data_IF_784688229539
#
_entry.id   IF_784688229539
#
_cell.length_a   1.000
_cell.length_b   1.000
_cell.length_c   1.000
_cell.angle_alpha   90.00
_cell.angle_beta   90.00
_cell.angle_gamma   90.00
#
_symmetry.space_group_name_H-M   'P 1'
#
loop_
_entity.id
_entity.type
_entity.pdbx_description
1 polymer ?
#
# COMPACT_ATOMS: atom_id res chain seq x y z
N UNK A 1 -16.28 -13.78 69.03
CA UNK A 1 -15.94 -12.38 68.65
C UNK A 1 -16.15 -13.64 67.24
N UNK A 2 -16.60 -12.79 66.26
CA UNK A 2 -16.99 -13.64 65.02
C UNK A 2 -16.15 -13.02 63.82
N UNK A 3 -15.34 -13.13 63.07
CA UNK A 3 -14.43 -12.56 62.15
C UNK A 3 -14.98 -12.64 60.96
N UNK A 4 -15.44 -11.78 60.28
CA UNK A 4 -16.39 -11.65 58.57
C UNK A 4 -14.61 -11.54 57.93
N UNK A 5 -14.89 -12.55 57.37
CA UNK A 5 -13.71 -12.52 56.18
C UNK A 5 -14.54 -12.05 54.91
N UNK A 6 -14.43 -10.89 54.43
CA UNK A 6 -14.58 -9.90 53.47
C UNK A 6 -13.83 -10.59 51.87
N UNK A 7 -14.26 -11.70 51.35
CA UNK A 7 -13.82 -12.28 49.87
C UNK A 7 -14.63 -10.96 49.03
N UNK A 8 -13.36 -10.06 48.82
CA UNK A 8 -13.60 -8.93 47.50
C UNK A 8 -12.98 -9.51 46.36
N UNK A 9 -13.94 -10.29 45.61
CA UNK A 9 -13.73 -10.76 44.11
C UNK A 9 -13.42 -9.77 42.73
N UNK A 10 -12.09 -9.72 42.95
CA UNK A 10 -11.64 -8.75 41.72
C UNK A 10 -12.14 -9.87 39.99
N UNK A 11 -13.45 -8.69 40.02
CA UNK A 11 -13.35 -9.31 38.04
C UNK A 11 -12.42 -8.88 37.30
N UNK A 12 -11.25 -9.29 36.95
CA UNK A 12 -10.91 -8.92 35.77
C UNK A 12 -11.36 -8.68 34.22
N UNK A 13 -11.88 -7.64 33.90
CA UNK A 13 -12.56 -7.05 32.77
C UNK A 13 -11.37 -7.72 31.66
N UNK A 14 -11.71 -8.91 30.61
CA UNK A 14 -10.89 -9.31 30.03
C UNK A 14 -11.69 -8.23 28.66
N UNK A 15 -10.98 -7.19 28.66
CA UNK A 15 -11.41 -6.06 27.20
C UNK A 15 -11.53 -6.94 26.08
N UNK A 16 -12.20 -7.61 26.16
CA UNK A 16 -12.04 -8.09 24.19
C UNK A 16 -11.46 -6.83 23.05
N UNK A 17 -10.38 -7.49 22.65
CA UNK A 17 -9.82 -6.34 22.20
C UNK A 17 -10.01 -7.25 20.46
N UNK A 18 -11.01 -6.03 20.02
CA UNK A 18 -11.60 -6.60 18.77
C UNK A 18 -10.72 -5.82 17.43
N UNK A 19 -9.96 -6.98 16.81
CA UNK A 19 -8.72 -6.35 16.02
C UNK A 19 -9.61 -5.35 14.85
N UNK A 20 -8.58 -4.04 14.65
CA UNK A 20 -8.96 -2.99 13.81
C UNK A 20 -9.18 -3.26 12.75
N UNK A 21 -10.78 -3.64 12.07
CA UNK A 21 -10.58 -4.46 10.66
C UNK A 21 -10.08 -3.53 9.94
N UNK A 22 -8.87 -3.57 8.90
CA UNK A 22 -8.25 -2.61 7.89
C UNK A 22 -9.86 -2.27 7.09
N UNK A 23 -10.05 -0.86 6.97
CA UNK A 23 -11.11 -0.37 6.38
C UNK A 23 -10.96 -0.36 5.02
N UNK A 24 -9.48 -0.35 4.58
CA UNK A 24 -9.23 -0.60 2.98
C UNK A 24 -9.96 -1.56 2.19
N UNK A 25 -10.40 -0.95 1.16
CA UNK A 25 -11.31 -2.16 0.12
C UNK A 25 -11.02 -1.80 -1.08
N UNK A 26 -11.17 -2.60 -1.96
CA UNK A 26 -11.07 -2.32 -3.40
C UNK A 26 -9.61 -1.98 -4.11
N UNK A 27 -8.67 -2.79 -3.74
CA UNK A 27 -7.09 -2.75 -3.79
C UNK A 27 -7.34 -3.15 -5.46
N UNK A 28 -7.26 -2.27 -6.63
CA UNK A 28 -6.56 -2.41 -7.86
C UNK A 28 -5.33 -2.31 -8.41
N UNK A 29 -4.41 -3.16 -8.97
CA UNK A 29 -3.29 -2.90 -9.41
C UNK A 29 -2.97 -3.32 -11.26
N UNK A 30 -2.60 -2.62 -12.11
CA UNK A 30 -2.88 -2.93 -13.59
C UNK A 30 -2.06 -1.98 -14.10
N UNK A 31 -1.55 -2.27 -15.62
CA UNK A 31 -1.23 -1.27 -16.12
C UNK A 31 -2.04 -0.34 -16.78
N UNK A 32 -1.82 0.64 -17.35
CA UNK A 32 -2.97 1.73 -17.39
C UNK A 32 -2.92 1.14 -19.16
N UNK A 33 -4.53 1.59 -19.08
CA UNK A 33 -5.77 0.47 -20.72
C UNK A 33 -5.74 -0.77 -20.46
N UNK A 34 -5.56 -1.24 -19.66
CA UNK A 34 -5.21 -2.99 -19.47
C UNK A 34 -6.12 -3.39 -18.28
N UNK A 35 -7.11 -2.95 -18.09
CA UNK A 35 -7.33 -3.46 -16.26
C UNK A 35 -7.52 -5.00 -16.00
N UNK A 36 -7.11 -5.88 -16.83
CA UNK A 36 -7.32 -7.06 -16.52
C UNK A 36 -6.35 -7.86 -16.62
N UNK A 37 -4.86 -6.96 -16.93
CA UNK A 37 -3.79 -7.29 -17.06
C UNK A 37 -3.03 -7.52 -15.34
N UNK A 38 -1.92 -8.76 -15.50
CA UNK A 38 -0.98 -8.77 -14.50
C UNK A 38 -0.04 -7.68 -14.32
N UNK A 39 -0.01 -7.09 -12.94
CA UNK A 39 0.63 -5.56 -12.69
C UNK A 39 1.97 -5.97 -13.04
N UNK A 40 2.49 -5.65 -14.27
CA UNK A 40 3.93 -5.52 -14.93
C UNK A 40 3.65 -4.15 -15.77
N UNK A 41 4.87 -3.66 -16.06
CA UNK A 41 5.42 -2.73 -16.98
C UNK A 41 6.64 -2.99 -17.34
N UNK A 42 6.64 -2.44 -18.86
CA UNK A 42 8.00 -2.23 -19.36
C UNK A 42 9.06 -1.11 -19.20
N UNK A 43 10.04 -1.71 -18.30
CA UNK A 43 11.26 -0.75 -18.21
C UNK A 43 11.48 0.28 -19.72
N UNK A 44 11.17 1.64 -19.45
CA UNK A 44 11.16 2.97 -20.37
C UNK A 44 10.66 2.66 -21.64
N UNK A 45 9.55 2.01 -20.90
CA UNK A 45 8.38 1.99 -22.29
C UNK A 45 7.46 3.12 -22.50
N UNK A 46 7.33 4.20 -21.62
CA UNK A 46 6.57 4.69 -21.03
C UNK A 46 5.02 4.41 -20.33
N UNK A 47 4.85 2.72 -20.56
CA UNK A 47 3.85 2.52 -19.59
C UNK A 47 3.76 2.59 -18.08
N UNK A 48 2.88 2.85 -17.76
CA UNK A 48 2.28 3.26 -16.19
C UNK A 48 1.71 2.09 -15.85
N UNK A 49 1.71 1.55 -14.57
CA UNK A 49 0.72 1.28 -13.36
C UNK A 49 -0.62 1.91 -13.09
N UNK A 50 -1.84 1.70 -13.41
CA UNK A 50 -2.65 2.72 -12.16
C UNK A 50 -2.77 1.65 -10.88
N UNK A 51 -3.02 2.31 -10.15
CA UNK A 51 -2.88 1.34 -8.65
C UNK A 51 -4.18 2.46 -7.93
N UNK A 52 -5.30 2.05 -6.98
CA UNK A 52 -6.30 2.42 -6.29
C UNK A 52 -6.40 1.47 -5.36
N UNK A 53 -6.97 2.14 -4.61
CA UNK A 53 -7.94 1.30 -2.83
C UNK A 53 -8.81 2.58 -2.66
N UNK A 54 -9.87 1.64 -1.81
CA UNK A 54 -10.99 2.75 -1.27
C UNK A 54 -11.06 2.90 0.50
N UNK A 55 -10.38 3.57 0.96
CA UNK A 55 -10.84 3.82 2.47
C UNK A 55 -12.43 4.44 3.11
N UNK A 56 -12.55 3.53 3.05
CA UNK A 56 -14.05 3.15 4.62
C UNK A 56 -13.71 4.11 5.64
N UNK A 57 -12.50 4.48 6.36
CA UNK A 57 -12.80 4.99 7.29
C UNK A 57 -13.56 6.05 7.15
N UNK A 58 -14.27 6.59 8.45
CA UNK A 58 -15.52 8.09 8.46
C UNK A 58 -14.35 9.30 8.39
N UNK A 59 -12.96 9.02 8.95
CA UNK A 59 -11.60 10.01 8.81
C UNK A 59 -11.14 10.52 7.64
N UNK A 60 -11.01 11.61 7.51
CA UNK A 60 -9.59 12.06 6.29
C UNK A 60 -8.40 11.61 6.92
N UNK A 61 -8.07 10.79 6.42
CA UNK A 61 -6.49 10.08 6.27
C UNK A 61 -5.67 10.52 5.23
N UNK A 62 -4.38 10.79 6.01
CA UNK A 62 -3.64 11.02 4.90
C UNK A 62 -2.73 9.94 4.54
N UNK A 63 -2.49 9.30 3.38
CA UNK A 63 -1.24 8.28 3.15
C UNK A 63 0.06 9.05 2.48
N UNK A 64 1.19 8.14 2.49
CA UNK A 64 3.06 7.76 1.91
C UNK A 64 2.77 6.46 1.35
N UNK A 65 2.98 6.79 0.08
CA UNK A 65 3.69 5.66 -0.69
C UNK A 65 4.85 4.87 -0.99
N UNK A 66 5.57 4.17 -0.43
CA UNK A 66 6.87 3.42 -0.89
C UNK A 66 7.21 2.84 -2.09
N UNK A 67 7.85 2.81 -2.96
CA UNK A 67 8.44 1.50 -3.78
C UNK A 67 9.86 1.16 -3.37
N UNK A 68 9.65 -0.17 -2.78
CA UNK A 68 10.78 -1.45 -2.79
C UNK A 68 10.98 -2.35 -3.68
N UNK A 69 12.18 -2.36 -4.08
CA UNK A 69 12.80 -3.20 -5.09
C UNK A 69 13.27 -4.48 -4.52
N UNK A 70 12.50 -5.67 -4.58
CA UNK A 70 12.65 -7.15 -4.04
C UNK A 70 13.50 -8.09 -4.65
N UNK A 71 14.04 -9.13 -4.26
CA UNK A 71 14.63 -10.21 -5.11
C UNK A 71 13.68 -11.31 -5.54
N UNK A 72 13.74 -12.32 -6.10
CA UNK A 72 13.15 -13.19 -6.73
C UNK A 72 11.89 -14.48 -5.52
N UNK A 73 12.60 -14.06 -4.29
CA UNK A 73 11.53 -14.27 -3.61
C UNK A 73 10.83 -13.66 -2.74
N UNK A 74 10.36 -11.95 -3.19
CA UNK A 74 10.31 -10.92 -2.77
C UNK A 74 10.25 -10.65 -1.65
N UNK A 75 11.88 -10.94 -1.29
CA UNK A 75 12.07 -10.19 0.19
C UNK A 75 12.92 -8.77 -0.41
N UNK A 76 13.04 -7.84 0.40
CA UNK A 76 13.28 -6.31 0.59
C UNK A 76 14.77 -6.80 -0.07
N UNK A 77 15.45 -6.44 -1.22
CA UNK A 77 17.11 -6.44 -2.02
C UNK A 77 17.96 -5.67 -0.92
N UNK A 78 18.89 -5.78 -1.02
CA UNK A 78 19.95 -4.77 -0.39
C UNK A 78 20.23 -3.60 -0.79
N UNK A 79 19.83 -3.07 -2.12
CA UNK A 79 19.95 -2.24 -2.84
C UNK A 79 19.43 -0.53 -2.38
N UNK A 80 20.22 0.36 -2.84
CA UNK A 80 20.06 1.75 -2.13
C UNK A 80 18.71 1.75 -2.87
N UNK A 81 17.56 2.87 -2.82
CA UNK A 81 17.13 3.27 -3.13
C UNK A 81 16.79 4.04 -4.34
N UNK A 82 18.30 4.69 -4.01
CA UNK A 82 18.89 5.46 -5.54
C UNK A 82 19.60 4.87 -6.67
N UNK A 83 19.58 3.44 -6.10
CA UNK A 83 19.82 2.72 -7.62
C UNK A 83 18.85 2.28 -8.29
N UNK A 84 17.47 1.82 -7.80
CA UNK A 84 16.91 1.69 -8.66
C UNK A 84 15.42 2.41 -9.06
N UNK A 85 15.74 3.52 -8.25
CA UNK A 85 14.26 4.92 -8.60
C UNK A 85 15.15 5.82 -8.74
N UNK A 86 14.37 6.79 -9.45
CA UNK A 86 14.97 8.46 -9.85
C UNK A 86 13.78 9.12 -8.56
N UNK A 87 13.97 10.30 -7.78
CA UNK A 87 13.42 11.32 -7.44
C UNK A 87 13.26 10.39 -5.53
N UNK A 88 12.10 10.79 -5.05
CA UNK A 88 11.91 10.25 -3.70
C UNK A 88 11.45 8.88 -3.15
N UNK A 89 12.50 8.17 -1.94
CA UNK A 89 11.66 7.01 -2.13
C UNK A 89 10.56 6.90 -0.81
N UNK A 90 10.10 7.78 -0.80
CA UNK A 90 8.48 8.19 -0.04
C UNK A 90 7.99 9.48 -0.47
N UNK A 91 7.15 9.12 -1.12
CA UNK A 91 5.92 10.47 -1.60
C UNK A 91 4.54 10.52 -0.54
N UNK A 92 3.36 11.67 -0.89
CA UNK A 92 2.29 11.33 -0.24
C UNK A 92 1.59 11.32 -1.28
N UNK A 93 0.35 10.23 -0.91
CA UNK A 93 -0.31 10.06 -1.44
C UNK A 93 -1.66 10.90 -2.25
N UNK A 94 -1.42 11.60 -2.64
CA UNK A 94 -2.38 13.08 -2.84
C UNK A 94 -3.73 13.15 -3.34
N UNK A 95 -3.70 11.92 -4.97
CA UNK A 95 -4.92 12.05 -5.58
C UNK A 95 -5.82 11.10 -4.74
N UNK A 96 -7.35 11.97 -4.68
CA UNK A 96 -8.13 11.13 -4.01
C UNK A 96 -9.68 11.91 -4.64
N UNK A 97 -10.38 11.18 -4.14
CA UNK A 97 -11.64 11.75 -4.54
C UNK A 97 -12.55 11.01 -3.16
N UNK A 98 -13.78 11.91 -3.19
CA UNK A 98 -15.11 11.66 -2.13
C UNK A 98 -15.82 10.91 -3.04
N UNK A 99 -16.27 9.48 -2.39
CA UNK A 99 -17.42 9.48 -2.78
C UNK A 99 -18.79 9.61 -2.81
N UNK A 100 -19.73 10.24 -3.50
CA UNK A 100 -21.01 11.15 -3.86
C UNK A 100 -21.98 10.20 -3.79
N UNK A 101 -23.27 10.06 -3.10
CA UNK A 101 -24.70 9.49 -2.88
C UNK A 101 -24.55 8.10 -2.64
N UNK A 102 -23.57 7.76 -2.12
CA UNK A 102 -23.39 5.91 -1.55
C UNK A 102 -23.65 5.91 -0.18
N UNK A 103 -24.46 4.37 0.10
CA UNK A 103 -24.77 3.95 0.96
C UNK A 103 -24.13 3.99 2.43
N UNK A 104 -22.62 3.78 2.21
CA UNK A 104 -21.28 3.58 2.80
C UNK A 104 -20.35 4.58 2.37
N UNK A 105 -19.93 5.88 2.73
CA UNK A 105 -19.05 6.89 2.25
C UNK A 105 -17.88 6.39 2.39
N UNK A 106 -16.97 6.55 1.28
CA UNK A 106 -15.51 6.02 1.26
C UNK A 106 -14.63 7.17 -0.28
N UNK A 107 -13.86 7.39 0.62
CA UNK A 107 -12.48 8.00 -0.41
C UNK A 107 -11.76 6.90 -1.08
N UNK A 108 -11.78 7.17 -2.16
CA UNK A 108 -10.57 6.15 -3.45
C UNK A 108 -9.50 7.27 -3.66
N UNK A 109 -8.22 6.34 -3.39
CA UNK A 109 -7.01 7.09 -3.54
C UNK A 109 -6.62 6.57 -5.01
N UNK A 110 -5.55 7.03 -5.69
CA UNK A 110 -5.42 6.64 -6.99
C UNK A 110 -3.94 6.84 -7.09
N UNK A 111 -3.03 6.61 -8.26
CA UNK A 111 -1.50 6.54 -7.90
C UNK A 111 -1.12 6.13 -9.16
N UNK A 112 -0.77 6.77 -10.35
CA UNK A 112 -0.40 6.17 -11.91
C UNK A 112 1.54 5.96 -11.07
N UNK A 113 2.06 4.90 -11.45
CA UNK A 113 3.69 5.14 -11.68
C UNK A 113 4.14 3.79 -12.58
N UNK A 114 5.44 4.38 -13.65
CA UNK A 114 6.15 5.97 -12.88
C UNK A 114 5.67 7.55 -13.07
N UNK A 115 6.00 7.94 -12.25
CA UNK A 115 5.26 9.34 -12.63
C UNK A 115 6.43 10.81 -12.26
N UNK A 116 5.77 11.85 -12.24
CA UNK A 116 7.20 13.00 -11.94
C UNK A 116 7.74 12.87 -10.72
N UNK A 117 7.21 12.50 -9.60
CA UNK A 117 7.83 12.32 -8.11
C UNK A 117 8.68 11.18 -7.99
N UNK A 118 9.06 9.81 -9.02
CA UNK A 118 9.46 8.76 -8.88
C UNK A 118 9.63 7.73 -10.08
N UNK A 119 10.66 7.43 -10.90
CA UNK A 119 10.82 7.05 -11.85
C UNK A 119 11.82 6.02 -11.11
N UNK A 120 10.97 4.76 -12.43
CA UNK A 120 11.95 3.17 -12.13
C UNK A 120 13.08 3.29 -12.97
N UNK A 121 14.75 2.53 -12.44
CA UNK A 121 15.84 2.79 -13.05
C UNK A 121 15.76 1.15 -13.34
N UNK A 122 15.65 -0.03 -12.59
CA UNK A 122 15.85 -1.40 -12.65
C UNK A 122 14.35 -2.09 -13.25
N UNK A 123 14.83 -3.24 -13.77
CA UNK A 123 14.26 -4.09 -13.85
C UNK A 123 14.02 -5.00 -12.78
N UNK A 124 12.83 -5.80 -12.40
CA UNK A 124 12.88 -6.55 -11.39
C UNK A 124 11.40 -6.66 -10.63
N UNK A 125 11.73 -7.30 -9.56
CA UNK A 125 10.40 -6.80 -8.43
C UNK A 125 10.37 -6.21 -7.83
N UNK A 126 9.15 -5.31 -7.58
CA UNK A 126 8.77 -4.61 -6.58
C UNK A 126 7.32 -4.68 -5.66
N UNK A 127 7.39 -4.18 -4.71
CA UNK A 127 6.37 -3.81 -3.73
C UNK A 127 6.14 -1.89 -3.85
N UNK A 128 4.78 -2.43 -4.36
CA UNK A 128 4.07 -0.48 -3.98
C UNK A 128 3.65 -0.69 -2.13
N UNK A 129 3.94 0.01 -1.43
CA UNK A 129 3.88 -0.17 -0.10
C UNK A 129 3.19 1.45 0.09
N UNK A 130 1.56 1.18 0.62
CA UNK A 130 1.35 2.73 1.19
C UNK A 130 0.69 2.52 2.67
N UNK A 131 1.21 3.69 3.60
CA UNK A 131 1.02 3.71 5.44
C UNK A 131 0.32 5.33 4.82
N UNK A 132 -0.34 4.84 6.45
CA UNK A 132 -1.11 5.64 7.09
C UNK A 132 -0.03 6.79 7.58
N UNK A 133 -0.41 8.07 7.52
CA UNK A 133 0.38 9.06 8.20
C UNK A 133 0.48 8.96 9.86
N UNK A 134 -0.77 8.69 10.30
CA UNK A 134 -0.53 8.54 11.58
C UNK A 134 -0.46 7.48 12.09
N UNK A 135 -0.32 6.34 11.26
CA UNK A 135 0.25 4.64 11.83
C UNK A 135 1.44 4.23 11.00
N UNK A 136 2.35 5.02 10.60
CA UNK A 136 3.42 4.78 9.72
C UNK A 136 4.47 3.12 10.22
N UNK A 137 4.40 2.97 10.85
CA UNK A 137 5.22 1.28 11.17
C UNK A 137 4.68 0.35 10.03
N UNK A 138 3.40 0.53 9.91
CA UNK A 138 3.05 -0.96 9.24
C UNK A 138 1.96 -0.28 8.12
N UNK A 139 2.76 -1.12 6.94
CA UNK A 139 1.85 -0.94 5.54
C UNK A 139 0.30 -1.40 5.54
N UNK A 140 -0.94 -0.16 5.55
CA UNK A 140 -2.03 -0.90 5.17
C UNK A 140 -2.46 -1.33 4.04
N UNK A 141 -1.41 -1.04 3.08
CA UNK A 141 -1.47 -1.82 1.70
C UNK A 141 -0.04 -2.26 1.18
N UNK A 142 0.25 -3.27 0.42
CA UNK A 142 0.98 -3.96 0.00
C UNK A 142 0.94 -4.39 -1.20
N UNK A 143 1.20 -4.32 -2.24
CA UNK A 143 1.19 -4.27 -3.25
C UNK A 143 2.28 -5.00 -4.86
N UNK A 144 1.94 -6.50 -4.78
CA UNK A 144 3.18 -6.47 -5.92
C UNK A 144 2.94 -6.03 -7.31
N UNK A 145 4.35 -5.55 -7.92
CA UNK A 145 4.32 -6.05 -9.48
C UNK A 145 5.81 -6.04 -9.71
N UNK A 146 5.92 -6.14 -10.79
CA UNK A 146 6.92 -6.73 -11.74
C UNK A 146 7.19 -5.37 -13.07
N UNK A 147 8.48 -4.90 -13.33
CA UNK A 147 9.46 -4.29 -14.06
C UNK A 147 10.13 -4.71 -15.13
N UNK A 148 9.88 -5.61 -16.27
CA UNK A 148 10.59 -5.71 -16.79
C UNK A 148 11.21 -5.34 -18.01
N UNK A 149 12.25 -6.00 -18.44
CA UNK A 149 13.51 -5.23 -19.62
C UNK A 149 13.05 -6.49 -20.76
N UNK A 150 13.10 -5.59 -22.16
CA UNK A 150 13.07 -6.39 -23.32
C UNK A 150 14.32 -6.33 -23.88
N UNK A 151 15.61 -6.76 -23.31
CA UNK A 151 17.36 -7.42 -23.96
C UNK A 151 17.08 -8.14 -25.12
N UNK A 152 16.37 -9.06 -25.06
CA UNK A 152 16.53 -9.44 -26.65
C UNK A 152 15.53 -9.37 -27.70
N UNK A 153 15.67 -9.29 -28.50
CA UNK A 153 14.86 -9.68 -29.85
C UNK A 153 15.27 -10.80 -30.17
N UNK A 154 13.80 -11.54 -30.66
CA UNK A 154 14.01 -13.03 -31.16
C UNK A 154 14.03 -12.39 -32.75
N UNK A 155 14.98 -12.29 -33.79
CA UNK A 155 14.58 -12.12 -34.97
C UNK A 155 14.04 -13.65 -35.96
#
# INVERSE_FOLDING_TARGET
MKFFLNLSVFILGIGNMIPAQSQIRTVQCYPVGSPFAEPGIELGSGQQLFFSFDDLSSETNSYTYKIVHCDPDWNNSNLSSFTYLTGFFSNPLDNYEYSFNTVVPYTRFTLNLPNEEVGIKLSGNYLLQVYNDQNPDSAVVSQRFAVVENKVGIA
#
